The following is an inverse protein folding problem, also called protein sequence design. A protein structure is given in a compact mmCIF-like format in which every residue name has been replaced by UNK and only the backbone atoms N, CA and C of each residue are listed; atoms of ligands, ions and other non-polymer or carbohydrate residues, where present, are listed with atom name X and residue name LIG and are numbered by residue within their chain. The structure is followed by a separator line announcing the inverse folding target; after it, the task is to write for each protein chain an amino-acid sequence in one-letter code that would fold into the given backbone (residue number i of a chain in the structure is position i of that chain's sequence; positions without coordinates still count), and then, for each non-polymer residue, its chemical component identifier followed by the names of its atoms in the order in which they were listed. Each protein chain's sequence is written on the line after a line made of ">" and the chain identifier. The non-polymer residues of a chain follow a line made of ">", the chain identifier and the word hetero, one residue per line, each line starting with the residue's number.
data_IF_173262400684
#
_entry.id   IF_173262400684
#
_cell.length_a   1.000
_cell.length_b   1.000
_cell.length_c   1.000
_cell.angle_alpha   90.00
_cell.angle_beta   90.00
_cell.angle_gamma   90.00
#
_symmetry.space_group_name_H-M   'P 1'
#
loop_
_entity.id
_entity.type
_entity.pdbx_description
1 polymer ?
#
# COMPACT_ATOMS: atom_id res chain seq x y z
N UNK A 1 23.30 -9.23 -2.68
CA UNK A 1 23.19 -7.85 -2.96
C UNK A 1 23.49 -7.29 -1.66
N UNK A 2 24.24 -6.18 -1.41
CA UNK A 2 24.53 -5.86 -0.41
C UNK A 2 23.27 -4.71 0.37
N UNK A 3 23.06 -4.86 1.45
CA UNK A 3 21.79 -4.43 2.34
C UNK A 3 22.07 -2.66 2.21
N UNK A 4 23.38 -2.24 1.83
CA UNK A 4 23.49 -0.93 1.81
C UNK A 4 23.36 -0.25 0.98
N UNK A 5 23.79 -1.10 -0.52
CA UNK A 5 22.99 -0.83 -2.05
C UNK A 5 21.75 -0.93 -2.11
N UNK A 6 20.99 -1.52 -1.61
CA UNK A 6 19.54 -1.32 -1.37
C UNK A 6 18.78 -0.58 -0.70
N UNK A 7 19.35 -0.14 0.74
CA UNK A 7 18.71 0.64 1.87
C UNK A 7 19.18 2.07 0.75
N UNK A 8 20.20 2.55 0.35
CA UNK A 8 20.81 4.04 -0.07
C UNK A 8 19.64 3.96 -1.63
N UNK A 9 19.16 3.08 -2.40
CA UNK A 9 18.57 3.44 -3.39
C UNK A 9 17.02 3.79 -2.95
N UNK A 10 16.36 2.70 -1.88
CA UNK A 10 15.51 3.17 -1.02
C UNK A 10 15.53 4.30 -0.66
N UNK A 11 16.45 5.10 -0.01
CA UNK A 11 16.47 6.66 0.47
C UNK A 11 16.40 7.56 -0.43
N UNK A 12 17.22 7.28 -1.68
CA UNK A 12 17.19 7.91 -2.93
C UNK A 12 15.91 8.38 -3.66
N UNK A 13 15.19 6.89 -3.36
CA UNK A 13 14.19 6.88 -4.37
C UNK A 13 13.15 8.36 -4.18
N UNK A 14 12.86 9.30 -5.40
CA UNK A 14 11.95 10.27 -5.54
C UNK A 14 10.48 10.29 -4.57
N UNK A 15 9.62 9.31 -4.47
CA UNK A 15 8.64 9.75 -3.79
C UNK A 15 9.31 9.53 -2.00
N UNK A 16 10.23 9.08 -1.41
CA UNK A 16 10.44 8.55 0.18
C UNK A 16 10.76 10.40 -0.16
N UNK A 17 11.87 10.67 -0.88
CA UNK A 17 12.35 11.94 -0.69
C UNK A 17 11.19 13.04 -0.26
N UNK A 18 10.08 12.78 -1.59
CA UNK A 18 8.85 13.70 -1.45
C UNK A 18 7.79 14.05 0.14
N UNK A 19 8.22 12.66 0.59
CA UNK A 19 7.32 12.36 2.00
C UNK A 19 8.25 12.75 3.31
N UNK A 20 9.39 12.83 2.89
CA UNK A 20 10.13 13.14 4.24
C UNK A 20 10.27 15.01 4.02
N UNK A 21 10.66 15.36 2.37
CA UNK A 21 10.73 16.63 2.39
C UNK A 21 8.90 17.34 3.16
N UNK A 22 7.64 16.82 2.46
CA UNK A 22 6.42 17.24 2.97
C UNK A 22 6.28 16.95 4.41
N UNK A 23 6.63 15.89 5.03
CA UNK A 23 6.93 15.75 6.53
C UNK A 23 7.58 16.78 7.04
N UNK A 24 8.44 17.22 6.82
CA UNK A 24 9.48 18.28 7.76
C UNK A 24 8.40 19.39 7.19
N UNK A 25 8.27 19.56 6.13
CA UNK A 25 7.19 21.35 6.18
C UNK A 25 5.78 21.08 6.67
N UNK A 26 5.09 19.99 7.22
CA UNK A 26 3.95 19.72 7.84
C UNK A 26 4.52 19.73 9.58
N UNK A 27 5.77 19.49 10.21
CA UNK A 27 5.92 19.83 11.38
C UNK A 27 6.42 21.10 11.77
N UNK A 28 7.63 21.65 10.68
CA UNK A 28 7.71 23.03 10.61
C UNK A 28 6.35 23.75 10.90
N UNK A 29 5.21 23.85 10.37
CA UNK A 29 4.11 24.42 9.79
C UNK A 29 4.30 25.26 9.26
N UNK A 30 4.97 25.20 8.26
CA UNK A 30 5.08 25.71 6.82
C UNK A 30 4.14 25.65 5.83
N UNK A 31 3.26 26.62 5.52
CA UNK A 31 1.90 26.23 4.53
C UNK A 31 2.94 26.44 2.99
N UNK A 32 2.33 25.18 2.34
CA UNK A 32 2.64 25.23 1.05
C UNK A 32 2.05 26.41 0.33
N UNK A 33 2.59 27.17 -0.18
CA UNK A 33 2.38 28.39 -1.26
C UNK A 33 1.41 27.85 -2.05
N UNK A 34 0.12 28.76 -2.20
CA UNK A 34 -0.96 28.34 -2.93
C UNK A 34 -0.55 27.93 -4.71
N UNK A 35 0.07 28.78 -5.32
CA UNK A 35 0.83 28.78 -6.39
C UNK A 35 1.22 27.11 -6.62
N UNK A 36 1.46 26.37 -5.74
CA UNK A 36 2.73 25.53 -5.87
C UNK A 36 1.50 24.28 -6.18
N UNK A 37 0.78 24.25 -5.20
CA UNK A 37 -0.41 23.51 -4.87
C UNK A 37 -1.57 23.42 -6.24
N UNK A 38 -1.69 24.67 -6.69
CA UNK A 38 -2.32 25.01 -8.36
C UNK A 38 -1.76 24.02 -9.04
N UNK A 39 -0.25 24.23 -9.63
CA UNK A 39 0.58 23.52 -10.65
C UNK A 39 0.89 22.05 -10.35
N UNK A 40 0.71 21.20 -8.95
CA UNK A 40 0.93 20.11 -8.32
C UNK A 40 -0.51 19.54 -9.45
N UNK A 41 -1.93 20.17 -8.46
CA UNK A 41 -2.93 19.30 -8.83
C UNK A 41 -3.07 18.83 -10.05
N UNK A 42 -3.87 19.29 -11.34
CA UNK A 42 -3.09 18.47 -12.14
C UNK A 42 -2.27 17.06 -12.53
N UNK A 43 -1.34 17.23 -12.09
CA UNK A 43 -0.46 16.04 -12.16
C UNK A 43 -0.88 15.30 -10.84
N UNK A 44 -0.99 15.38 -10.09
CA UNK A 44 -2.11 14.65 -8.91
C UNK A 44 -3.30 13.89 -9.22
N UNK A 45 -4.29 14.21 -10.13
CA UNK A 45 -5.25 14.08 -11.05
C UNK A 45 -4.82 12.78 -11.54
N UNK A 46 -3.75 13.20 -12.64
CA UNK A 46 -3.43 12.19 -13.85
C UNK A 46 -2.71 10.71 -12.94
N UNK A 47 -1.91 11.27 -11.87
CA UNK A 47 -1.53 10.13 -10.94
C UNK A 47 -2.85 9.30 -11.01
N UNK A 48 -3.72 9.29 -10.51
CA UNK A 48 -4.64 8.71 -10.28
C UNK A 48 -4.94 7.87 -11.31
N UNK A 49 -5.62 8.33 -12.24
CA UNK A 49 -5.70 7.62 -13.46
C UNK A 49 -4.12 6.79 -14.05
N UNK A 50 -3.18 6.89 -13.68
CA UNK A 50 -1.86 6.19 -14.00
C UNK A 50 -2.29 4.99 -13.40
N UNK A 51 -1.65 5.21 -11.89
CA UNK A 51 -2.40 4.31 -10.78
C UNK A 51 -3.22 3.06 -11.54
N UNK A 52 -4.52 3.84 -11.59
CA UNK A 52 -5.51 2.50 -11.92
C UNK A 52 -5.10 2.04 -13.59
N UNK A 53 -4.33 2.37 -14.46
CA UNK A 53 -3.97 1.89 -15.60
C UNK A 53 -2.53 0.84 -14.96
N UNK A 54 -2.07 1.46 -14.30
CA UNK A 54 -0.85 0.54 -14.10
C UNK A 54 -1.48 -0.98 -13.27
N UNK A 55 -2.45 -0.27 -12.07
CA UNK A 55 -2.91 -1.81 -11.58
C UNK A 55 -3.24 -2.79 -12.55
N UNK A 56 -4.25 -2.36 -13.42
CA UNK A 56 -4.81 -3.15 -14.62
C UNK A 56 -3.37 -3.67 -15.36
N UNK A 57 -2.70 -3.23 -15.63
CA UNK A 57 -1.69 -3.74 -16.48
C UNK A 57 -0.89 -4.57 -15.68
N UNK A 58 -0.69 -4.48 -14.35
CA UNK A 58 0.20 -5.68 -13.70
C UNK A 58 -0.72 -6.60 -13.18
N UNK A 59 -1.71 -6.37 -13.46
CA UNK A 59 -3.12 -7.54 -13.26
C UNK A 59 -2.92 -8.50 -13.88
N UNK A 60 -2.03 -9.21 -13.50
CA UNK A 60 -1.35 -10.71 -14.25
C UNK A 60 -1.90 -11.89 -13.22
N UNK A 61 -2.89 -12.69 -13.65
CA UNK A 61 -3.45 -13.70 -13.24
C UNK A 61 -3.21 -15.32 -13.68
N UNK A 62 -1.50 -15.02 -13.70
CA UNK A 62 -1.20 -16.67 -14.43
C UNK A 62 -1.39 -17.54 -12.74
N UNK A 63 -2.55 -18.58 -12.81
CA UNK A 63 -2.61 -19.27 -11.68
C UNK A 63 -1.66 -20.58 -12.34
N UNK A 64 -0.40 -20.67 -12.04
CA UNK A 64 0.31 -21.63 -11.99
C UNK A 64 -0.28 -22.28 -10.14
N UNK A 65 -0.54 -23.59 -10.88
CA UNK A 65 -0.78 -24.05 -9.37
C UNK A 65 0.29 -24.76 -8.05
N UNK A 66 1.56 -24.21 -8.88
CA UNK A 66 2.52 -25.02 -7.78
C UNK A 66 2.74 -23.36 -7.14
N UNK A 67 2.50 -22.08 -7.01
CA UNK A 67 2.30 -20.84 -6.43
C UNK A 67 1.19 -20.68 -5.52
N UNK A 68 0.31 -21.31 -5.60
CA UNK A 68 -1.38 -21.36 -4.69
C UNK A 68 -0.94 -21.73 -3.31
N UNK A 69 0.03 -22.63 -3.10
CA UNK A 69 -0.36 -22.62 -1.81
C UNK A 69 0.68 -22.03 -0.97
N UNK A 70 1.86 -21.52 -1.30
CA UNK A 70 2.67 -20.00 -1.16
C UNK A 70 1.75 -19.03 -0.96
N UNK A 71 1.04 -18.44 -2.16
CA UNK A 71 0.28 -17.32 -2.11
C UNK A 71 -0.72 -17.41 -1.32
N UNK A 72 -1.51 -18.43 -0.53
CA UNK A 72 -2.45 -18.47 0.04
C UNK A 72 -1.76 -18.58 1.47
N UNK A 73 -0.63 -19.25 2.00
CA UNK A 73 0.26 -18.99 3.21
C UNK A 73 0.30 -17.69 3.31
N UNK A 74 1.10 -16.92 2.58
CA UNK A 74 1.19 -15.56 2.57
C UNK A 74 0.41 -14.58 2.99
N UNK A 75 -0.59 -14.86 2.13
CA UNK A 75 -2.14 -13.74 2.43
C UNK A 75 -3.13 -14.34 3.42
N UNK A 76 -2.72 -15.48 3.70
CA UNK A 76 -3.16 -15.72 5.33
C UNK A 76 -2.51 -15.21 6.21
N UNK A 77 -1.46 -15.61 6.24
CA UNK A 77 -0.52 -14.78 7.61
C UNK A 77 -0.62 -13.18 7.37
N UNK A 78 -0.77 -12.66 6.67
CA UNK A 78 -0.69 -11.00 6.53
C UNK A 78 -1.98 -10.40 6.81
N UNK A 79 -2.89 -11.70 6.57
CA UNK A 79 -4.67 -10.71 6.99
C UNK A 79 -4.40 -11.36 8.64
N UNK A 80 -4.05 -12.36 8.91
CA UNK A 80 -3.72 -12.84 10.40
C UNK A 80 -3.09 -11.06 11.02
N UNK A 81 -2.04 -10.95 10.88
CA UNK A 81 -1.25 -9.63 11.45
C UNK A 81 -2.24 -8.51 11.01
N UNK A 82 -2.78 -8.26 10.42
CA UNK A 82 -3.44 -7.07 9.79
C UNK A 82 -4.77 -7.33 11.22
N UNK A 83 -5.56 -8.25 11.32
CA UNK A 83 -6.27 -8.37 12.43
C UNK A 83 -5.80 -8.10 13.64
N UNK A 84 -4.65 -8.52 14.04
CA UNK A 84 -4.25 -8.21 14.91
C UNK A 84 -3.95 -6.60 15.82
N UNK A 85 -3.48 -6.29 14.12
CA UNK A 85 -2.81 -4.90 14.39
C UNK A 85 -4.16 -4.05 14.41
N UNK A 86 -4.89 -3.96 13.92
CA UNK A 86 -6.54 -3.44 13.54
C UNK A 86 -7.25 -3.71 15.21
N UNK A 87 -7.34 -5.03 15.61
CA UNK A 87 -7.73 -4.60 16.89
C UNK A 87 -6.83 -3.81 18.54
N UNK A 88 -6.00 -4.34 18.17
CA UNK A 88 -4.80 -3.36 18.70
C UNK A 88 -4.92 -1.45 18.72
N UNK A 89 -5.04 -1.20 17.25
CA UNK A 89 -5.73 -0.12 16.95
C UNK A 89 -6.71 0.45 17.25
N UNK A 90 -8.00 -0.53 16.98
CA UNK A 90 -9.11 0.29 17.32
C UNK A 90 -9.47 0.14 19.23
N UNK A 91 -8.55 -0.60 19.83
CA UNK A 91 -8.68 -0.78 21.09
C UNK A 91 -7.68 0.49 22.12
N UNK A 92 -6.56 0.76 21.68
CA UNK A 92 -5.39 0.96 22.44
C UNK A 92 -5.24 2.43 22.28
N UNK A 93 -5.38 3.02 20.64
CA UNK A 93 -5.13 4.36 20.51
C UNK A 93 -6.27 5.08 20.77
N UNK A 94 -6.16 6.39 21.62
CA UNK A 94 -6.53 7.03 21.85
C UNK A 94 -7.22 8.48 21.11
N UNK A 95 -7.73 8.44 19.79
CA UNK A 95 -7.82 9.12 18.85
C UNK A 95 -9.24 8.86 18.62
N UNK A 96 -10.33 9.94 17.79
CA UNK A 96 -10.75 9.85 17.68
C UNK A 96 -11.70 8.48 16.77
N UNK A 97 -12.45 8.07 16.70
CA UNK A 97 -13.40 7.02 16.47
C UNK A 97 -13.34 7.41 14.78
N UNK A 98 -13.39 8.15 13.81
CA UNK A 98 -13.34 7.97 12.53
C UNK A 98 -11.58 8.12 12.03
N UNK A 99 -10.56 8.29 12.97
CA UNK A 99 -9.51 7.64 13.02
C UNK A 99 -9.09 6.23 13.10
N UNK A 100 -9.63 6.01 13.99
CA UNK A 100 -9.17 4.80 14.12
C UNK A 100 -10.18 3.82 13.42
N UNK A 101 -11.14 3.88 12.91
CA UNK A 101 -11.90 3.35 11.78
C UNK A 101 -10.85 3.26 10.61
N UNK A 102 -10.09 4.39 10.05
CA UNK A 102 -9.26 4.38 9.05
C UNK A 102 -8.13 3.81 9.25
N UNK A 103 -7.44 3.70 10.49
CA UNK A 103 -6.15 2.67 11.02
C UNK A 103 -6.82 1.19 10.61
N UNK A 104 -8.03 0.77 10.87
CA UNK A 104 -8.01 -0.72 10.94
C UNK A 104 -7.97 -0.98 9.07
N UNK A 105 -8.79 0.40 8.69
CA UNK A 105 -9.20 -0.24 7.13
C UNK A 105 -7.66 -0.47 6.72
N UNK A 106 -7.18 0.50 6.44
CA UNK A 106 -5.17 0.70 6.41
C UNK A 106 -4.74 -0.63 6.36
N UNK A 107 -5.06 -1.43 7.78
CA UNK A 107 -4.48 -2.71 7.57
C UNK A 107 -4.97 -3.73 6.96
N UNK A 108 -5.81 -3.23 6.45
CA UNK A 108 -6.46 -4.62 5.15
C UNK A 108 -6.12 -3.93 3.94
N UNK A 109 -5.22 -2.44 3.99
CA UNK A 109 -4.93 -2.12 2.64
C UNK A 109 -3.91 -3.14 1.64
N UNK A 110 -3.90 -3.29 0.31
CA UNK A 110 -3.57 -4.42 -0.70
C UNK A 110 -2.12 -4.16 -0.48
N UNK A 111 -1.27 -5.39 -0.94
CA UNK A 111 0.30 -5.15 -1.23
C UNK A 111 0.27 -3.91 -2.32
N UNK A 112 1.64 -3.12 -2.20
CA UNK A 112 2.03 -2.45 -3.14
C UNK A 112 2.29 -2.82 -4.39
N UNK A 113 1.61 -2.54 -5.15
CA UNK A 113 2.11 -2.77 -6.71
C UNK A 113 3.46 -2.55 -6.90
N UNK A 114 4.17 -1.64 -6.73
CA UNK A 114 5.96 -1.99 -6.59
C UNK A 114 6.54 -2.74 -6.22
N UNK A 115 5.56 -3.97 -5.56
CA UNK A 115 6.35 -4.52 -4.87
C UNK A 115 6.76 -5.82 -5.64
N UNK A 116 6.16 -6.54 -6.72
CA UNK A 116 6.81 -7.24 -7.60
C UNK A 116 8.16 -7.04 -8.59
N UNK A 117 7.99 -6.05 -8.52
CA UNK A 117 9.08 -4.82 -9.34
C UNK A 117 10.35 -5.03 -8.42
N UNK A 118 10.15 -4.56 -7.17
CA UNK A 118 11.64 -4.98 -6.05
C UNK A 118 11.95 -6.27 -5.80
N UNK A 119 10.70 -7.35 -6.16
CA UNK A 119 10.84 -8.73 -6.02
C UNK A 119 11.94 -9.09 -6.87
N UNK A 120 11.64 -8.79 -8.13
CA UNK A 120 12.87 -9.26 -9.13
C UNK A 120 14.15 -8.33 -9.00
N UNK A 121 14.15 -7.12 -9.17
CA UNK A 121 15.43 -5.97 -8.27
C UNK A 121 16.26 -7.20 -7.45
N UNK A 122 15.46 -7.77 -6.51
CA UNK A 122 16.34 -8.67 -5.56
C UNK A 122 16.37 -10.21 -5.86
N UNK A 123 16.69 -10.24 -7.10
CA UNK A 123 16.77 -11.59 -7.67
C UNK A 123 15.47 -12.84 -7.25
N UNK A 124 14.34 -12.41 -6.94
CA UNK A 124 13.53 -13.15 -6.25
C UNK A 124 12.49 -13.25 -7.88
N UNK A 125 11.63 -14.49 -7.36
CA UNK A 125 10.44 -14.55 -8.98
C UNK A 125 9.28 -13.45 -8.76
N UNK A 126 9.37 -12.66 -10.08
CA UNK A 126 8.36 -11.74 -10.22
C UNK A 126 6.98 -12.58 -10.74
N UNK A 127 7.13 -13.19 -11.31
CA UNK A 127 6.05 -14.34 -11.57
C UNK A 127 5.12 -14.25 -10.39
N UNK A 128 5.58 -14.94 -9.40
CA UNK A 128 4.84 -15.20 -7.94
C UNK A 128 4.65 -14.24 -7.32
N UNK A 129 5.26 -12.99 -7.38
CA UNK A 129 4.83 -11.60 -6.57
C UNK A 129 3.94 -10.73 -7.08
N UNK A 130 3.86 -11.06 -8.32
CA UNK A 130 3.08 -10.09 -9.27
C UNK A 130 1.19 -11.19 -8.99
N UNK A 131 1.54 -12.55 -8.73
CA UNK A 131 0.18 -13.28 -9.15
C UNK A 131 -0.25 -13.09 -7.55
N UNK A 132 0.57 -13.11 -6.28
CA UNK A 132 0.16 -12.88 -5.23
C UNK A 132 0.12 -11.46 -4.89
N UNK A 133 0.53 -10.30 -5.39
CA UNK A 133 0.05 -9.08 -5.27
C UNK A 133 -1.64 -9.11 -6.33
N UNK A 134 -2.36 -9.66 -6.93
CA UNK A 134 -2.98 -9.22 -7.73
C UNK A 134 -4.41 -10.29 -6.89
N UNK A 135 -4.31 -11.45 -6.37
CA UNK A 135 -4.88 -11.85 -5.27
C UNK A 135 -5.13 -11.07 -3.94
N UNK A 136 -3.93 -10.21 -3.88
CA UNK A 136 -3.70 -9.45 -2.13
C UNK A 136 -4.89 -8.19 -2.59
N UNK A 137 -5.19 -7.87 -3.80
CA UNK A 137 -5.96 -6.68 -4.21
C UNK A 137 -6.97 -7.49 -4.01
N UNK A 138 -7.49 -8.60 -4.94
CA UNK A 138 -8.87 -8.80 -4.75
C UNK A 138 -9.87 -9.53 -3.01
N UNK A 139 -8.41 -10.04 -2.47
CA UNK A 139 -9.06 -10.39 -1.15
C UNK A 139 -8.85 -9.04 -0.25
N UNK A 140 -8.03 -8.34 -0.56
CA UNK A 140 -8.42 -6.94 0.41
C UNK A 140 -9.61 -6.36 -0.39
N UNK A 141 -10.06 -6.35 -1.32
CA UNK A 141 -11.17 -5.40 -1.41
C UNK A 141 -12.42 -6.14 -1.04
N UNK A 142 -12.47 -7.28 -1.01
CA UNK A 142 -13.79 -7.72 -0.10
C UNK A 142 -13.87 -7.73 1.21
N UNK A 143 -12.69 -7.37 1.93
CA UNK A 143 -12.34 -7.68 3.14
C UNK A 143 -12.75 -5.73 3.89
N UNK A 144 -12.33 -5.01 2.94
CA UNK A 144 -12.32 -3.87 3.21
C UNK A 144 -13.75 -3.17 2.83
N UNK A 145 -14.94 -3.89 1.79
CA UNK A 145 -15.98 -3.83 1.77
C UNK A 145 -16.85 -3.88 2.73
N UNK A 146 -16.67 -4.99 3.59
CA UNK A 146 -17.69 -5.98 4.43
C UNK A 146 -17.06 -4.84 5.62
N UNK A 147 -15.70 -4.85 5.83
CA UNK A 147 -15.44 -3.60 7.51
C UNK A 147 -16.18 -2.78 7.22
N UNK A 148 -16.29 -1.93 6.05
CA UNK A 148 -17.07 -0.78 5.51
C UNK A 148 -18.75 -1.02 6.22
N UNK A 149 -18.86 -2.14 5.87
CA UNK A 149 -20.80 -2.65 5.82
C UNK A 149 -20.99 -2.53 7.51
N UNK A 150 -19.91 -3.54 8.03
CA UNK A 150 -20.14 -3.60 9.45
C UNK A 150 -19.92 -2.36 10.34
N UNK A 151 -19.01 -1.15 9.63
CA UNK A 151 -18.63 -0.31 10.43
C UNK A 151 -20.12 0.98 9.86
N UNK A 152 -20.80 0.59 9.34
CA UNK A 152 -22.13 1.51 8.71
C UNK A 152 -21.28 3.23 8.36
N UNK A 153 -19.94 2.86 7.66
CA UNK A 153 -19.55 4.07 6.98
C UNK A 153 -20.19 4.20 5.33
N UNK A 154 -21.53 3.80 5.44
CA UNK A 154 -22.18 3.92 3.80
C UNK A 154 -22.81 5.55 4.18
#
# INVERSE_FOLDING_TARGET
>A
MDLKSFAKRLITSPPLVAYVVMFILAVANIDTPPVILTLIEPMAKANTFVAMLMLGLLFHIEFKKEYMGEIFKLIGIRHIFAAICAVIFYFVLPFDLVIRQTLVLLCFAPMSAVAPAYTGMCGGDEGMASCANSVSILCSLVVITALLAIMGLY
#
